data_IF_260764071556
#
_entry.id   IF_260764071556
#
_cell.length_a   1.000
_cell.length_b   1.000
_cell.length_c   1.000
_cell.angle_alpha   90.00
_cell.angle_beta   90.00
_cell.angle_gamma   90.00
#
_symmetry.space_group_name_H-M   'P 1'
#
loop_
_entity.id
_entity.type
_entity.pdbx_description
1 polymer ?
#
# COMPACT_ATOMS: atom_id res chain seq x y z
N UNK A 1 -8.61 -9.52 9.95
CA UNK A 1 -7.57 -9.83 9.69
C UNK A 1 -6.85 -10.92 9.06
N UNK A 2 -6.62 -11.69 9.84
CA UNK A 2 -6.17 -13.14 9.46
C UNK A 2 -6.55 -13.90 8.24
N UNK A 3 -7.84 -14.22 7.70
CA UNK A 3 -7.93 -14.37 6.79
C UNK A 3 -7.68 -13.44 5.37
N UNK A 4 -7.25 -12.25 5.76
CA UNK A 4 -6.72 -11.28 4.86
C UNK A 4 -5.38 -11.59 4.57
N UNK A 5 -4.43 -11.84 5.52
CA UNK A 5 -3.22 -12.44 5.87
C UNK A 5 -2.85 -13.42 4.78
N UNK A 6 -3.49 -14.55 5.04
CA UNK A 6 -3.71 -15.53 4.65
C UNK A 6 -4.12 -15.83 3.08
N UNK A 7 -4.88 -15.16 2.49
CA UNK A 7 -5.52 -14.64 1.40
C UNK A 7 -3.99 -13.79 0.58
N UNK A 8 -3.43 -12.97 1.07
CA UNK A 8 -2.45 -12.91 0.57
C UNK A 8 -1.08 -13.57 0.37
N UNK A 9 -0.91 -14.30 1.59
CA UNK A 9 0.12 -15.59 1.10
C UNK A 9 -0.27 -16.43 0.18
N UNK A 10 -1.20 -16.62 0.47
CA UNK A 10 -1.90 -17.76 -0.93
C UNK A 10 -1.38 -17.16 -2.33
N UNK A 11 -1.70 -15.73 -2.41
CA UNK A 11 -1.39 -14.78 -3.70
C UNK A 11 -0.33 -14.90 -3.84
N UNK A 12 0.41 -14.37 -2.94
CA UNK A 12 1.99 -14.68 -3.17
C UNK A 12 2.58 -15.82 -3.51
N UNK A 13 2.25 -17.37 -2.91
CA UNK A 13 2.39 -18.27 -3.24
C UNK A 13 2.01 -18.61 -4.86
N UNK A 14 0.73 -18.32 -5.37
CA UNK A 14 0.57 -18.35 -7.00
C UNK A 14 1.40 -17.43 -7.91
N UNK A 15 1.71 -16.55 -7.49
CA UNK A 15 2.56 -15.37 -8.34
C UNK A 15 1.14 -13.89 -8.50
N UNK A 16 -0.01 -13.97 -8.08
CA UNK A 16 -1.08 -13.15 -8.98
C UNK A 16 -0.79 -11.92 -8.17
N UNK A 17 -0.59 -10.72 -8.87
CA UNK A 17 -0.10 -9.51 -8.41
C UNK A 17 -1.86 -8.78 -8.18
N UNK A 18 -2.48 -9.22 -8.95
CA UNK A 18 -4.36 -8.62 -8.61
C UNK A 18 -4.83 -9.15 -7.16
N UNK A 19 -4.66 -10.42 -7.09
CA UNK A 19 -4.94 -10.90 -5.80
C UNK A 19 -4.69 -10.72 -4.52
N UNK A 20 -2.64 -10.15 -4.64
CA UNK A 20 -2.30 -9.70 -3.82
C UNK A 20 -2.34 -8.45 -3.77
N UNK A 21 -2.40 -7.63 -4.80
CA UNK A 21 -2.87 -6.02 -4.55
C UNK A 21 -4.34 -5.79 -4.09
N UNK A 22 -5.09 -6.80 -3.99
CA UNK A 22 -6.29 -6.76 -3.86
C UNK A 22 -6.23 -6.77 -2.14
N UNK A 23 -5.78 -8.35 -1.77
CA UNK A 23 -5.76 -8.35 -0.53
C UNK A 23 -4.70 -7.56 0.86
N UNK A 24 -3.74 -6.68 0.00
CA UNK A 24 -3.07 -6.02 0.56
C UNK A 24 -3.64 -4.36 0.52
N UNK A 25 -4.82 -4.11 -0.18
CA UNK A 25 -5.65 -3.22 -0.03
C UNK A 25 -6.74 -3.17 1.11
N UNK A 26 -7.29 -4.21 1.12
CA UNK A 26 -8.25 -4.41 2.26
C UNK A 26 -7.52 -4.56 3.60
N UNK A 27 -6.46 -5.07 3.88
CA UNK A 27 -5.59 -5.43 4.79
C UNK A 27 -5.07 -3.72 5.42
N UNK A 28 -4.72 -2.60 4.30
CA UNK A 28 -4.57 -1.24 5.02
C UNK A 28 -6.11 -0.67 5.64
N UNK A 29 -6.90 -1.16 4.81
CA UNK A 29 -8.45 -0.34 5.66
C UNK A 29 -8.70 -1.10 6.97
N UNK A 30 -8.25 -2.50 6.83
CA UNK A 30 -8.40 -3.22 8.11
C UNK A 30 -7.78 -2.50 9.28
N UNK A 31 -6.37 -2.45 8.92
CA UNK A 31 -5.14 -2.03 9.87
C UNK A 31 -5.78 -0.34 9.80
N UNK A 32 -6.36 0.58 9.16
CA UNK A 32 -6.18 1.68 9.58
C UNK A 32 -8.02 1.39 10.81
N UNK A 33 -8.53 0.92 10.34
CA UNK A 33 -9.53 1.11 10.85
C UNK A 33 -9.67 0.41 12.88
N UNK A 34 -8.11 0.22 12.97
CA UNK A 34 -7.65 -0.08 14.03
C UNK A 34 -6.81 0.27 14.53
N UNK A 35 -6.05 1.21 13.94
CA UNK A 35 -5.40 1.97 14.34
C UNK A 35 -3.64 1.75 14.26
N UNK A 36 -3.86 0.66 13.90
CA UNK A 36 -2.29 0.19 13.10
C UNK A 36 -1.87 1.16 11.76
N UNK A 37 -1.24 2.02 11.84
CA UNK A 37 -0.97 3.30 11.18
C UNK A 37 0.51 2.99 10.42
N UNK A 38 1.02 2.31 11.07
CA UNK A 38 2.61 1.27 10.50
C UNK A 38 2.50 0.32 9.29
N UNK A 39 1.05 -0.48 9.82
CA UNK A 39 0.35 -1.66 8.94
C UNK A 39 -0.33 -1.43 8.07
N UNK A 40 -1.02 -0.28 8.13
CA UNK A 40 -1.84 0.31 7.44
C UNK A 40 -1.06 0.90 5.76
N UNK A 41 -0.16 1.85 6.57
CA UNK A 41 1.29 2.54 5.43
C UNK A 41 1.64 1.18 4.61
N UNK A 42 2.22 0.18 5.32
CA UNK A 42 2.87 -1.00 4.68
C UNK A 42 2.08 -1.18 3.92
N UNK A 43 0.67 -1.91 4.04
CA UNK A 43 -0.44 -3.14 3.17
C UNK A 43 -0.40 -1.63 1.94
N UNK A 44 -1.09 -0.62 2.03
CA UNK A 44 -1.72 0.36 1.73
C UNK A 44 -0.75 0.47 0.60
N UNK A 45 0.96 0.66 0.51
CA UNK A 45 2.00 1.18 -0.43
C UNK A 45 2.28 -0.10 -1.16
N UNK A 46 2.38 -0.98 -0.82
CA UNK A 46 2.03 -3.00 -1.66
C UNK A 46 0.94 -2.49 -2.48
N UNK A 47 -0.08 -2.83 -2.09
CA UNK A 47 -1.37 -3.21 -2.33
C UNK A 47 -2.06 -1.90 -3.19
N UNK A 48 -1.29 -0.69 -3.43
CA UNK A 48 -1.42 0.92 -4.53
C UNK A 48 -0.46 -0.15 -5.78
N UNK A 49 1.12 -0.04 -5.64
CA UNK A 49 2.11 -0.38 -6.17
C UNK A 49 1.62 -1.35 -7.19
N UNK A 50 1.40 -3.06 -6.40
CA UNK A 50 0.94 -3.86 -7.11
C UNK A 50 -0.30 -3.79 -8.03
N UNK A 51 -1.46 -3.18 -8.14
CA UNK A 51 -2.74 -2.90 -8.84
C UNK A 51 -2.05 -1.94 -9.40
N UNK A 52 -1.34 -1.09 -9.62
CA UNK A 52 -0.95 -0.18 -10.58
C UNK A 52 -0.24 -0.51 -11.49
N UNK A 53 0.88 -1.26 -11.27
CA UNK A 53 2.10 -1.80 -11.95
C UNK A 53 1.14 -3.24 -13.15
N UNK A 54 0.19 -3.43 -13.20
CA UNK A 54 -0.47 -4.19 -13.83
C UNK A 54 -1.59 -3.37 -14.48
N UNK A 55 -1.96 -1.89 -14.17
CA UNK A 55 -2.88 -1.43 -14.93
C UNK A 55 -4.17 -1.49 -14.49
N UNK A 56 -4.42 -1.94 -12.97
CA UNK A 56 -5.69 -1.91 -12.46
C UNK A 56 -6.20 -1.02 -12.40
N UNK A 57 -7.24 -0.39 -12.13
CA UNK A 57 -7.73 1.07 -11.48
C UNK A 57 -7.94 0.84 -10.17
N UNK A 58 -8.27 -0.35 -9.18
CA UNK A 58 -8.77 -0.70 -8.37
C UNK A 58 -7.01 0.21 -7.13
N UNK A 59 -6.08 0.42 -7.90
CA UNK A 59 -4.76 0.92 -6.91
C UNK A 59 -5.59 2.23 -6.48
N UNK A 60 -6.15 2.90 -7.21
CA UNK A 60 -6.51 4.21 -6.63
C UNK A 60 -7.00 4.15 -5.07
N UNK A 61 -7.79 2.55 -4.84
CA UNK A 61 -8.58 2.50 -3.23
C UNK A 61 -7.71 2.19 -2.08
N UNK A 62 -6.44 2.10 -2.54
CA UNK A 62 -5.42 2.10 -1.63
C UNK A 62 -4.51 3.49 -1.67
N UNK A 63 -4.00 4.14 -2.60
CA UNK A 63 -3.70 5.00 -2.77
C UNK A 63 -4.70 6.54 -2.13
N UNK A 64 -5.99 6.24 -2.30
CA UNK A 64 -6.99 7.43 -1.46
C UNK A 64 -6.59 7.17 0.01
N UNK A 65 -6.55 6.23 0.26
CA UNK A 65 -6.19 6.18 2.07
C UNK A 65 -4.71 6.22 2.39
N UNK A 66 -3.88 5.96 1.61
CA UNK A 66 -2.63 6.43 1.69
C UNK A 66 -2.61 8.39 2.11
N UNK A 67 -3.45 8.88 1.20
CA UNK A 67 -3.69 10.22 0.69
C UNK A 67 -4.98 10.73 2.08
N UNK A 68 -5.62 9.94 2.79
CA UNK A 68 -6.15 10.39 3.83
C UNK A 68 -5.13 10.36 4.90
N UNK A 69 -4.28 9.37 5.39
CA UNK A 69 -3.66 9.36 6.53
C UNK A 69 -2.53 10.30 5.90
N UNK A 70 -1.62 10.62 4.89
CA UNK A 70 -1.36 11.57 4.98
C UNK A 70 -1.59 13.11 5.65
N UNK A 71 -2.81 13.25 4.98
CA UNK A 71 -3.79 14.30 5.74
C UNK A 71 -3.96 14.12 6.63
N UNK A 72 -3.97 13.01 7.77
CA UNK A 72 -4.21 13.22 8.98
C UNK A 72 -3.27 13.71 10.10
N UNK A 73 -1.85 12.77 9.48
CA UNK A 73 -0.56 13.03 10.03
C UNK A 73 0.32 13.75 9.82
N UNK A 74 -0.38 14.27 8.46
CA UNK A 74 0.93 15.67 8.14
C UNK A 74 1.93 14.78 7.18
N UNK A 75 3.03 15.43 6.23
CA UNK A 75 4.11 14.85 5.63
C UNK A 75 4.69 14.42 5.68
N UNK A 76 5.72 15.05 6.61
CA UNK A 76 6.81 14.46 7.85
C UNK A 76 6.36 13.28 8.43
N UNK A 77 5.55 13.73 9.23
CA UNK A 77 5.32 11.92 9.88
C UNK A 77 5.00 10.94 8.91
N UNK A 78 4.30 10.92 8.28
CA UNK A 78 3.48 10.35 7.24
C UNK A 78 5.04 9.54 6.25
N UNK A 79 5.77 10.23 5.98
CA UNK A 79 7.32 9.96 5.19
C UNK A 79 8.06 9.24 6.28
N UNK A 80 7.90 9.61 7.42
CA UNK A 80 8.70 9.12 8.96
C UNK A 80 8.55 7.49 8.93
N UNK A 81 6.77 7.04 8.54
CA UNK A 81 5.95 5.82 8.45
C UNK A 81 6.75 5.35 7.82
N UNK A 82 6.83 5.78 6.49
CA UNK A 82 6.97 5.20 4.96
C UNK A 82 8.70 4.48 4.73
N UNK A 83 9.26 5.49 5.84
CA UNK A 83 10.57 5.09 5.69
C UNK A 83 11.20 3.79 6.92
N UNK A 84 10.01 4.24 7.85
CA UNK A 84 10.21 2.75 9.00
C UNK A 84 9.69 1.74 8.14
N UNK A 85 9.12 1.82 7.47
CA UNK A 85 8.55 0.24 5.82
C UNK A 85 9.45 0.17 5.28
N UNK A 86 10.29 0.53 4.84
CA UNK A 86 11.78 0.40 3.94
C UNK A 86 11.91 -0.73 3.59
N UNK A 87 12.45 -1.20 4.78
CA UNK A 87 13.06 -2.49 4.95
C UNK A 87 12.11 -4.05 5.00
N UNK A 88 11.38 -3.73 5.04
CA UNK A 88 10.09 -4.59 4.54
C UNK A 88 9.58 -4.57 3.35
N UNK A 89 9.29 -3.61 2.47
CA UNK A 89 8.73 -2.88 1.34
C UNK A 89 10.01 -3.75 0.00
N UNK A 90 11.04 -2.77 0.26
CA UNK A 90 11.96 -2.99 -0.70
C UNK A 90 12.31 -4.47 -1.31
N UNK A 91 12.28 -5.58 -0.26
CA UNK A 91 12.82 -7.07 -0.85
C UNK A 91 11.43 -7.50 -1.39
N UNK A 92 9.92 -6.83 -1.60
CA UNK A 92 8.86 -7.20 -2.44
C UNK A 92 8.40 -6.44 -3.51
N UNK A 93 9.03 -5.74 -3.94
CA UNK A 93 8.89 -4.31 -5.24
C UNK A 93 10.13 -3.95 -5.87
N UNK A 94 11.73 -4.08 -4.78
CA UNK A 94 12.66 -3.76 -5.49
C UNK A 94 12.52 -2.01 -4.68
N UNK A 95 14.03 -1.82 -5.02
CA UNK A 95 14.35 -0.05 -4.49
C UNK A 95 13.75 0.95 -5.63
N UNK A 96 13.27 0.41 -6.99
CA UNK A 96 12.54 1.37 -7.97
C UNK A 96 11.04 1.27 -7.90
N UNK A 97 10.77 0.39 -7.43
CA UNK A 97 9.05 0.50 -6.63
C UNK A 97 8.80 1.19 -5.12
N UNK A 98 9.96 0.71 -4.39
CA UNK A 98 9.59 2.06 -3.27
C UNK A 98 9.61 3.36 -3.84
N UNK A 99 10.77 3.02 -4.56
CA UNK A 99 11.33 5.32 -4.78
C UNK A 99 9.92 6.11 -5.91
N UNK A 100 9.55 4.95 -5.95
CA UNK A 100 8.05 4.92 -6.80
C UNK A 100 6.78 5.39 -6.38
N UNK A 101 6.36 4.83 -4.94
CA UNK A 101 5.03 5.43 -4.06
C UNK A 101 4.70 6.58 -3.96
N UNK A 102 6.01 7.48 -3.59
CA UNK A 102 5.85 9.10 -3.73
C UNK A 102 5.22 9.53 -4.82
N UNK A 103 4.85 9.15 -5.95
CA UNK A 103 5.31 9.51 -7.85
C UNK A 103 3.60 8.83 -7.71
N UNK A 104 3.50 7.49 -7.22
CA UNK A 104 2.06 7.03 -7.47
C UNK A 104 1.36 7.87 -6.65
N UNK A 105 1.34 8.44 -5.24
CA UNK A 105 0.38 9.50 -4.74
C UNK A 105 -0.04 10.84 -5.20
N UNK A 106 1.06 11.40 -5.80
CA UNK A 106 1.09 12.57 -6.32
C UNK A 106 0.08 12.09 -7.51
N UNK A 107 0.59 11.24 -8.20
CA UNK A 107 -0.78 10.55 -9.51
C UNK A 107 -1.81 10.78 -9.12
N UNK A 108 -2.34 9.70 -8.36
CA UNK A 108 -3.25 9.77 -7.56
C UNK A 108 -4.55 11.42 -7.45
N UNK A 109 -3.40 12.22 -6.41
CA UNK A 109 -3.56 13.47 -6.07
C UNK A 109 -4.33 14.48 -7.12
N UNK A 110 -3.51 14.53 -8.31
CA UNK A 110 -3.61 15.63 -9.66
C UNK A 110 -4.82 14.60 -10.29
N UNK A 111 -5.25 13.57 -9.73
CA UNK A 111 -6.72 12.96 -10.80
C UNK A 111 -7.58 12.61 -9.89
N UNK A 112 -7.63 13.69 -8.73
CA UNK A 112 -9.06 13.93 -7.76
C UNK A 112 -9.59 15.09 -8.36
#
# INVERSE_FOLDING_TARGET
ITYLEQGWQAAQFSGDLYLQGLNLAYLAQACYSTQNLEQAVYTGCLGAYFLEQIGSNDWRQPAGLLAILQGQLGMEAFQDLLVQQRSKVIPLIGVDGYEYIPQLLAKYRESI
#
